data_IF_766515371739
#
_entry.id   IF_766515371739
#
_cell.length_a   1.000
_cell.length_b   1.000
_cell.length_c   1.000
_cell.angle_alpha   90.00
_cell.angle_beta   90.00
_cell.angle_gamma   90.00
#
_symmetry.space_group_name_H-M   'P 1'
#
loop_
_entity.id
_entity.type
_entity.pdbx_description
1 polymer ?
#
# COMPACT_ATOMS: atom_id res chain seq x y z
N UNK A 1 43.46 -78.33 -32.86
CA UNK A 1 42.57 -77.16 -32.59
C UNK A 1 42.10 -76.92 -31.89
N UNK A 2 42.21 -76.12 -31.09
CA UNK A 2 42.53 -75.49 -30.27
C UNK A 2 41.01 -74.34 -28.96
N UNK A 3 41.01 -74.71 -27.89
CA UNK A 3 40.67 -73.85 -27.11
C UNK A 3 39.22 -74.00 -26.37
N UNK A 4 38.68 -74.29 -26.01
CA UNK A 4 37.88 -73.77 -24.47
C UNK A 4 37.26 -72.39 -24.79
N UNK A 5 35.67 -71.93 -24.44
CA UNK A 5 35.49 -71.24 -22.97
C UNK A 5 34.84 -71.11 -22.57
N UNK A 6 33.96 -71.11 -21.45
CA UNK A 6 32.80 -70.46 -20.33
C UNK A 6 32.87 -69.36 -20.83
N UNK A 7 31.62 -68.53 -20.72
CA UNK A 7 31.45 -67.06 -20.16
C UNK A 7 29.60 -67.17 -19.77
N UNK A 8 29.22 -67.21 -18.63
CA UNK A 8 28.82 -66.84 -17.19
C UNK A 8 27.94 -65.91 -17.88
N UNK A 9 26.73 -66.18 -16.66
CA UNK A 9 25.76 -64.56 -16.61
C UNK A 9 26.49 -64.23 -16.16
N UNK A 10 25.57 -62.73 -16.33
CA UNK A 10 25.30 -61.02 -15.80
C UNK A 10 24.34 -60.97 -16.18
N UNK A 11 23.31 -60.51 -15.04
CA UNK A 11 22.09 -60.17 -14.77
C UNK A 11 22.72 -58.57 -14.70
N UNK A 12 21.47 -58.28 -15.71
CA UNK A 12 21.56 -56.30 -15.72
C UNK A 12 20.43 -55.89 -14.99
N UNK A 13 20.40 -55.81 -13.56
CA UNK A 13 19.25 -55.09 -12.89
C UNK A 13 19.53 -53.87 -13.11
N UNK A 14 19.82 -52.88 -14.00
CA UNK A 14 19.56 -51.65 -14.52
C UNK A 14 18.64 -50.65 -13.38
N UNK A 15 19.33 -50.19 -12.55
CA UNK A 15 19.36 -49.05 -11.05
C UNK A 15 17.65 -48.72 -11.51
N UNK A 16 16.75 -48.53 -11.06
CA UNK A 16 15.52 -47.74 -11.27
C UNK A 16 15.96 -46.93 -9.73
N UNK A 17 16.28 -46.02 -9.59
CA UNK A 17 16.43 -45.33 -7.81
C UNK A 17 16.49 -43.94 -7.40
N UNK A 18 17.65 -43.50 -8.36
CA UNK A 18 18.07 -41.72 -8.31
C UNK A 18 17.13 -40.94 -9.21
N UNK A 19 16.07 -41.06 -10.17
CA UNK A 19 15.49 -40.14 -10.76
C UNK A 19 14.31 -39.56 -9.71
N UNK A 20 14.21 -39.83 -8.69
CA UNK A 20 12.65 -39.15 -7.88
C UNK A 20 13.70 -38.18 -6.55
N UNK A 21 14.79 -38.15 -6.59
CA UNK A 21 14.94 -37.37 -5.65
C UNK A 21 15.89 -35.73 -6.05
N UNK A 22 16.36 -35.69 -7.16
CA UNK A 22 16.64 -34.74 -7.91
C UNK A 22 15.89 -33.26 -8.03
N UNK A 23 14.73 -33.88 -8.61
CA UNK A 23 13.98 -33.01 -8.34
C UNK A 23 12.92 -32.06 -7.73
N UNK A 24 13.22 -32.91 -6.32
CA UNK A 24 12.63 -32.37 -4.97
C UNK A 24 13.70 -31.23 -4.12
N UNK A 25 15.44 -32.00 -4.71
CA UNK A 25 15.91 -30.56 -3.97
C UNK A 25 16.44 -29.64 -4.68
N UNK A 26 15.87 -29.44 -6.21
CA UNK A 26 15.55 -28.18 -6.52
C UNK A 26 15.05 -26.84 -6.29
N UNK A 27 13.38 -27.25 -6.21
CA UNK A 27 12.63 -26.40 -4.93
C UNK A 27 12.96 -25.95 -4.23
N UNK A 28 13.50 -26.70 -3.29
CA UNK A 28 14.03 -26.74 -2.02
C UNK A 28 14.65 -25.63 -1.96
N UNK A 29 16.09 -25.74 -2.95
CA UNK A 29 17.49 -25.34 -2.68
C UNK A 29 16.80 -23.64 -3.25
N UNK A 30 15.94 -23.58 -4.36
CA UNK A 30 15.57 -22.10 -4.94
C UNK A 30 14.98 -21.40 -3.62
N UNK A 31 13.87 -22.45 -2.57
CA UNK A 31 12.85 -21.58 -1.56
C UNK A 31 13.99 -21.24 -0.68
N UNK A 32 15.19 -21.69 -0.60
CA UNK A 32 16.36 -21.23 0.59
C UNK A 32 17.15 -20.10 0.00
N UNK A 33 17.27 -20.37 -1.39
CA UNK A 33 17.82 -19.04 -1.88
C UNK A 33 17.04 -17.40 -1.66
N UNK A 34 16.17 -17.94 -1.72
CA UNK A 34 14.29 -16.35 -2.03
C UNK A 34 15.23 -16.34 -0.21
N UNK A 35 14.56 -17.21 0.74
CA UNK A 35 14.32 -16.76 2.05
C UNK A 35 16.51 -15.82 2.22
N UNK A 36 17.01 -16.68 2.22
CA UNK A 36 18.38 -15.35 2.23
C UNK A 36 18.95 -14.38 1.55
N UNK A 37 17.91 -14.33 0.40
CA UNK A 37 17.72 -12.81 -0.07
C UNK A 37 17.05 -12.16 0.12
N UNK A 38 15.73 -12.48 0.67
CA UNK A 38 14.96 -11.69 1.76
C UNK A 38 15.91 -11.01 3.16
N UNK A 39 16.64 -12.03 3.51
CA UNK A 39 17.03 -11.64 4.70
C UNK A 39 18.36 -10.80 4.52
N UNK A 40 19.02 -10.31 3.14
CA UNK A 40 20.30 -9.69 3.13
C UNK A 40 19.17 -8.15 2.26
N UNK A 41 18.12 -8.21 1.97
CA UNK A 41 17.59 -7.10 1.74
C UNK A 41 17.85 -7.11 -0.20
N UNK A 42 18.33 -8.31 -0.65
CA UNK A 42 18.50 -8.18 -2.19
C UNK A 42 17.39 -8.46 -2.66
N UNK A 43 16.30 -7.68 -3.08
CA UNK A 43 14.87 -7.80 -3.24
C UNK A 43 14.61 -8.17 -4.46
N UNK A 44 15.59 -7.59 -5.35
CA UNK A 44 15.39 -7.95 -6.97
C UNK A 44 15.52 -8.94 -7.29
N UNK A 45 16.95 -9.59 -7.05
CA UNK A 45 17.33 -11.18 -6.84
C UNK A 45 16.24 -12.15 -6.23
N UNK A 46 15.70 -11.80 -5.09
CA UNK A 46 14.71 -12.27 -4.29
C UNK A 46 13.55 -12.71 -5.14
N UNK A 47 12.69 -11.59 -6.06
CA UNK A 47 11.98 -11.90 -6.77
C UNK A 47 11.82 -12.44 -8.19
N UNK A 48 13.39 -12.97 -8.50
CA UNK A 48 14.20 -13.59 -9.82
C UNK A 48 13.98 -14.88 -9.76
N UNK A 49 14.45 -15.19 -8.00
CA UNK A 49 14.39 -16.63 -7.60
C UNK A 49 13.04 -16.76 -7.66
N UNK A 50 11.99 -16.14 -6.71
CA UNK A 50 10.94 -16.50 -6.53
C UNK A 50 9.90 -16.39 -7.50
N UNK A 51 10.00 -16.19 -8.69
CA UNK A 51 9.64 -16.16 -9.66
C UNK A 51 9.54 -17.76 -10.51
N UNK A 52 10.92 -18.04 -10.45
CA UNK A 52 11.58 -19.38 -11.22
C UNK A 52 10.94 -20.43 -10.00
N UNK A 53 10.88 -20.20 -8.71
CA UNK A 53 10.05 -21.38 -7.99
C UNK A 53 8.92 -21.27 -7.67
N UNK A 54 8.03 -20.68 -8.07
CA UNK A 54 6.80 -20.39 -8.39
C UNK A 54 6.49 -21.12 -9.53
N UNK A 55 6.95 -21.25 -10.90
CA UNK A 55 7.29 -22.03 -12.05
C UNK A 55 7.55 -23.63 -11.94
N UNK A 56 8.45 -23.72 -11.33
CA UNK A 56 8.68 -25.22 -10.86
C UNK A 56 7.61 -25.62 -10.25
N UNK A 57 6.90 -25.31 -8.94
CA UNK A 57 6.21 -25.93 -8.43
C UNK A 57 5.22 -24.79 -7.32
N UNK A 58 3.97 -24.06 -8.17
CA UNK A 58 3.03 -23.40 -7.27
C UNK A 58 2.94 -24.04 -6.00
N UNK A 59 2.23 -23.24 -4.85
CA UNK A 59 1.89 -23.02 -3.41
C UNK A 59 1.65 -22.27 -2.68
N UNK A 60 0.88 -21.48 -1.84
CA UNK A 60 0.28 -20.73 -0.77
C UNK A 60 2.06 -20.28 -0.35
N UNK A 61 2.80 -20.98 0.28
CA UNK A 61 3.84 -20.76 1.18
C UNK A 61 4.59 -19.86 0.06
N UNK A 62 5.05 -20.14 -0.92
CA UNK A 62 5.74 -20.17 -1.96
C UNK A 62 5.51 -18.27 -2.39
N UNK A 63 3.83 -18.24 -3.19
CA UNK A 63 3.67 -16.83 -2.88
C UNK A 63 3.62 -15.97 -2.00
N UNK A 64 3.53 -16.44 -0.73
CA UNK A 64 4.06 -16.09 0.44
C UNK A 64 5.35 -15.08 0.46
N UNK A 65 6.41 -16.27 0.41
CA UNK A 65 7.62 -15.73 -0.51
C UNK A 65 8.05 -14.93 -1.13
N UNK A 66 7.47 -14.71 -2.41
CA UNK A 66 7.65 -14.26 -3.83
C UNK A 66 7.09 -12.97 -3.62
N UNK A 67 5.57 -12.84 -2.37
CA UNK A 67 4.76 -11.18 -1.86
C UNK A 67 6.17 -10.51 -1.31
N UNK A 68 6.56 -10.97 -0.26
CA UNK A 68 7.25 -10.85 0.53
C UNK A 68 8.69 -9.77 -0.21
N UNK A 69 9.15 -10.55 -1.22
CA UNK A 69 10.14 -10.01 -1.84
C UNK A 69 9.74 -9.07 -3.24
N UNK A 70 8.71 -8.65 -3.68
CA UNK A 70 7.85 -7.97 -4.06
C UNK A 70 7.84 -6.38 -3.52
N UNK A 71 7.10 -6.93 -1.74
CA UNK A 71 6.87 -5.68 -1.09
C UNK A 71 8.20 -4.81 -0.29
N UNK A 72 9.37 -5.78 -0.33
CA UNK A 72 10.42 -5.42 -0.23
C UNK A 72 11.01 -4.55 -1.31
N UNK A 73 11.09 -4.88 -2.59
CA UNK A 73 11.02 -4.13 -3.51
C UNK A 73 10.38 -2.92 -3.78
N UNK A 74 9.52 -3.05 -4.03
CA UNK A 74 8.46 -2.00 -3.48
C UNK A 74 9.18 -0.77 -2.98
N UNK A 75 8.96 -0.93 -1.81
CA UNK A 75 9.30 -0.68 -0.33
C UNK A 75 10.99 0.62 -0.90
N UNK A 76 11.60 -0.45 -1.10
CA UNK A 76 13.27 0.62 -1.77
C UNK A 76 12.72 1.13 -3.05
N UNK A 77 11.98 1.00 -3.81
CA UNK A 77 11.79 1.94 -4.81
C UNK A 77 11.40 3.70 -4.37
N UNK A 78 10.24 3.15 -3.46
CA UNK A 78 9.70 4.15 -2.84
C UNK A 78 10.27 5.21 -1.95
N UNK A 79 11.28 4.65 -1.31
CA UNK A 79 12.47 5.43 -0.19
C UNK A 79 13.60 5.62 -1.27
N UNK A 80 13.30 5.19 -2.60
CA UNK A 80 14.10 6.45 -3.48
C UNK A 80 13.47 7.46 -4.47
N UNK A 81 12.32 7.88 -4.04
CA UNK A 81 11.30 8.58 -4.89
C UNK A 81 10.43 7.82 -6.04
N UNK A 82 10.92 6.80 -6.05
CA UNK A 82 10.65 5.63 -7.49
C UNK A 82 9.04 5.19 -7.48
N UNK A 83 8.92 6.38 -7.44
CA UNK A 83 6.65 5.75 -6.83
C UNK A 83 6.22 5.17 -7.87
N UNK A 84 6.36 5.82 -9.85
CA UNK A 84 5.56 4.93 -10.55
C UNK A 84 6.25 3.71 -10.58
N UNK A 85 7.58 3.49 -10.52
CA UNK A 85 8.09 2.28 -10.16
C UNK A 85 7.75 1.42 -9.34
N UNK A 86 7.18 1.67 -8.29
CA UNK A 86 6.89 0.78 -7.05
C UNK A 86 5.15 0.67 -7.01
N UNK A 87 4.41 1.03 -7.62
CA UNK A 87 3.74 0.87 -7.77
C UNK A 87 3.20 0.13 -9.02
N UNK A 88 4.00 -0.28 -9.77
CA UNK A 88 3.93 -1.36 -11.00
C UNK A 88 4.38 -2.30 -9.96
N UNK A 89 5.59 -2.69 -9.21
CA UNK A 89 6.10 -3.58 -8.67
C UNK A 89 4.16 -4.01 -7.51
N UNK A 90 4.27 -3.21 -6.97
CA UNK A 90 3.01 -3.61 -5.88
C UNK A 90 1.61 -4.28 -6.65
N UNK A 91 1.40 -3.87 -7.72
CA UNK A 91 0.17 -4.70 -8.63
C UNK A 91 0.56 -5.79 -8.87
N UNK A 92 2.44 -5.97 -9.60
CA UNK A 92 2.30 -7.02 -9.90
C UNK A 92 2.32 -8.44 -8.88
N UNK A 93 2.74 -8.12 -7.36
CA UNK A 93 2.51 -8.54 -5.89
C UNK A 93 1.22 -9.07 -6.43
N UNK A 94 0.32 -8.43 -6.31
CA UNK A 94 -1.44 -8.83 -5.76
C UNK A 94 -1.38 -9.41 -6.87
N UNK A 95 -1.45 -9.62 -8.44
CA UNK A 95 -1.41 -10.41 -9.56
C UNK A 95 -0.77 -11.95 -9.20
N UNK A 96 0.44 -11.77 -9.14
CA UNK A 96 1.16 -12.88 -9.29
C UNK A 96 0.93 -13.76 -7.79
N UNK A 97 1.02 -13.27 -7.05
CA UNK A 97 1.09 -14.18 -5.60
C UNK A 97 -0.50 -14.21 -5.32
N UNK A 98 -1.73 -13.65 -6.03
CA UNK A 98 -2.79 -13.72 -5.10
C UNK A 98 -3.25 -12.90 -3.69
N UNK A 99 -2.21 -12.23 -3.42
CA UNK A 99 -2.59 -11.31 -2.50
C UNK A 99 -3.56 -9.69 -2.39
N UNK A 100 -4.19 -9.76 -1.41
CA UNK A 100 -5.34 -7.90 -1.94
C UNK A 100 -3.49 -6.86 -2.47
N UNK A 101 -4.66 -6.22 -3.07
CA UNK A 101 -4.04 -4.88 -3.70
C UNK A 101 -4.40 -3.45 -2.92
N UNK A 102 -5.13 -3.74 -2.18
CA UNK A 102 -5.54 -2.98 -1.10
C UNK A 102 -4.67 -2.97 0.32
N UNK A 103 -4.20 -1.94 0.18
CA UNK A 103 -3.10 -1.58 1.41
C UNK A 103 -2.28 -0.26 1.40
N UNK A 104 -2.44 0.66 2.64
CA UNK A 104 -2.68 1.87 3.25
C UNK A 104 -0.72 2.07 2.47
N UNK A 105 -0.32 1.56 2.50
CA UNK A 105 1.49 1.96 1.45
C UNK A 105 1.00 1.99 0.06
N UNK A 106 0.10 0.77 -0.63
CA UNK A 106 -0.26 1.40 -2.10
C UNK A 106 -0.66 2.57 -2.23
N UNK A 107 -1.92 3.45 -1.47
CA UNK A 107 -1.90 4.34 -1.08
C UNK A 107 -1.32 5.32 -1.45
N UNK A 108 -0.31 5.26 -0.17
CA UNK A 108 0.64 6.30 -0.21
C UNK A 108 1.72 6.35 -1.87
N UNK A 109 1.66 5.02 -2.72
CA UNK A 109 2.47 5.17 -3.99
C UNK A 109 1.78 5.87 -4.48
N UNK A 110 0.36 5.25 -4.75
CA UNK A 110 -0.45 6.14 -5.77
C UNK A 110 -0.14 7.60 -5.97
N UNK A 111 -0.40 8.26 -4.60
CA UNK A 111 -0.30 9.70 -3.94
C UNK A 111 1.20 10.42 -4.46
N UNK A 112 2.18 9.46 -3.95
CA UNK A 112 3.76 9.81 -4.09
C UNK A 112 3.52 9.65 -6.01
N UNK A 113 2.72 8.96 -6.60
CA UNK A 113 3.36 9.02 -8.38
C UNK A 113 2.75 9.61 -8.79
N UNK A 114 1.68 10.75 -7.83
CA UNK A 114 0.60 12.16 -8.23
C UNK A 114 -0.60 10.91 -8.93
N UNK A 115 -0.47 9.96 -9.06
CA UNK A 115 -1.87 9.02 -9.55
C UNK A 115 -3.30 9.35 -8.63
N UNK A 116 -3.79 10.99 -8.41
CA UNK A 116 -4.78 10.65 -7.48
C UNK A 116 -5.94 10.28 -7.62
N UNK A 117 -6.58 10.07 -8.67
CA UNK A 117 -7.67 9.97 -9.58
C UNK A 117 -7.99 8.77 -9.48
N UNK A 118 -6.90 7.29 -9.11
CA UNK A 118 -7.04 5.86 -9.08
C UNK A 118 -6.37 5.78 -7.55
N UNK A 119 -6.54 7.06 -7.05
CA UNK A 119 -6.08 6.81 -5.65
C UNK A 119 -8.04 6.59 -4.74
N UNK A 120 -8.43 7.71 -5.42
CA UNK A 120 -9.55 7.72 -5.19
C UNK A 120 -10.85 6.27 -5.25
N UNK A 121 -10.32 5.96 -7.13
CA UNK A 121 -11.01 4.90 -7.67
C UNK A 121 -10.91 3.41 -6.58
N UNK A 122 -9.64 3.33 -6.05
CA UNK A 122 -8.98 1.96 -5.53
C UNK A 122 -10.04 2.38 -4.12
N UNK A 123 -9.77 3.49 -3.46
CA UNK A 123 -10.42 3.55 -2.21
C UNK A 123 -12.37 3.14 -2.08
N UNK A 124 -12.84 3.48 -3.18
CA UNK A 124 -13.98 2.96 -3.23
C UNK A 124 -14.33 1.51 -3.12
N UNK A 125 -13.38 0.37 -4.24
CA UNK A 125 -13.11 -0.61 -4.07
C UNK A 125 -12.47 -1.51 -3.11
N UNK A 126 -11.63 -0.40 -2.13
CA UNK A 126 -10.88 -1.26 -1.07
C UNK A 126 -10.95 -0.69 0.09
N UNK A 127 -12.31 -0.28 0.56
CA UNK A 127 -12.99 0.30 1.78
C UNK A 127 -12.51 -1.39 3.07
N UNK A 128 -13.68 -1.78 2.48
CA UNK A 128 -13.84 -3.91 2.91
C UNK A 128 -12.40 -3.54 4.01
N UNK A 129 -11.44 -3.97 2.63
CA UNK A 129 -10.37 -4.49 3.32
C UNK A 129 -8.71 -3.58 3.85
N UNK A 130 -9.24 -2.45 4.13
CA UNK A 130 -8.85 -1.49 4.77
C UNK A 130 -9.16 -1.39 6.00
N UNK A 131 -10.17 -1.31 6.06
CA UNK A 131 -11.60 -1.63 7.09
C UNK A 131 -10.70 -3.18 8.12
N UNK A 132 -10.58 -4.05 7.48
CA UNK A 132 -9.97 -5.62 8.20
C UNK A 132 -8.28 -5.23 8.94
N UNK A 133 -7.54 -4.20 7.89
CA UNK A 133 -6.29 -3.80 8.15
C UNK A 133 -6.60 -2.63 8.87
N UNK A 134 -7.26 -2.24 9.97
CA UNK A 134 -7.15 -1.20 10.85
C UNK A 134 -6.77 0.34 10.24
N UNK A 135 -6.30 0.53 8.84
CA UNK A 135 -5.90 1.20 8.15
C UNK A 135 -6.97 2.27 7.29
N UNK A 136 -8.63 1.80 7.28
CA UNK A 136 -9.12 2.69 6.29
C UNK A 136 -9.19 4.41 6.81
N UNK A 137 -9.03 4.15 8.37
CA UNK A 137 -9.00 6.07 8.84
C UNK A 137 -8.18 6.58 8.41
N UNK A 138 -6.86 6.18 8.22
CA UNK A 138 -5.37 6.71 7.91
C UNK A 138 -5.88 7.20 6.52
N UNK A 139 -6.30 6.40 6.07
CA UNK A 139 -5.97 6.47 4.01
C UNK A 139 -7.01 7.55 3.74
N UNK A 140 -8.67 7.49 4.58
CA UNK A 140 -9.14 8.74 4.38
C UNK A 140 -9.21 9.74 5.16
N UNK A 141 -8.59 9.68 5.65
CA UNK A 141 -7.80 11.42 6.27
C UNK A 141 -6.88 11.75 5.04
N UNK A 142 -5.75 10.85 4.98
CA UNK A 142 -5.20 11.44 3.72
C UNK A 142 -6.09 11.78 2.40
N UNK A 143 -7.22 11.30 2.02
CA UNK A 143 -7.41 11.40 0.82
C UNK A 143 -8.70 12.71 1.34
N UNK A 144 -9.32 12.89 2.32
CA UNK A 144 -9.85 14.21 2.83
C UNK A 144 -8.60 15.51 2.49
N UNK A 145 -7.88 15.61 2.76
CA UNK A 145 -6.56 16.01 2.24
C UNK A 145 -6.71 16.63 0.83
N UNK A 146 -6.46 15.53 -0.55
CA UNK A 146 -6.62 15.33 -1.68
C UNK A 146 -7.84 15.86 -1.81
N UNK A 147 -8.65 15.33 -1.37
CA UNK A 147 -10.15 15.98 -1.89
C UNK A 147 -10.48 17.20 -2.13
N UNK A 148 -9.38 18.01 -0.98
CA UNK A 148 -9.64 19.71 -0.90
C UNK A 148 -8.80 20.63 -1.64
N UNK A 149 -7.80 19.43 -2.00
CA UNK A 149 -6.15 20.17 -3.18
C UNK A 149 -7.04 19.48 -4.77
N UNK A 150 -8.01 19.10 -5.08
CA UNK A 150 -8.39 18.31 -6.21
C UNK A 150 -9.80 17.85 -6.09
N UNK A 151 -10.41 19.11 -6.46
CA UNK A 151 -12.17 19.14 -6.17
C UNK A 151 -12.49 18.44 -7.45
N UNK A 152 -12.14 18.72 -8.40
CA UNK A 152 -12.22 17.87 -9.62
C UNK A 152 -12.02 16.57 -10.39
N UNK A 153 -11.07 16.39 -9.54
CA UNK A 153 -10.67 14.69 -9.21
C UNK A 153 -11.53 13.79 -8.53
N UNK A 154 -12.07 14.67 -7.05
CA UNK A 154 -12.83 13.91 -6.23
C UNK A 154 -14.19 13.69 -6.79
N UNK A 155 -14.54 14.95 -7.09
CA UNK A 155 -16.05 14.88 -8.11
C UNK A 155 -16.33 13.67 -9.11
N UNK A 156 -15.25 13.36 -9.69
CA UNK A 156 -15.07 12.43 -10.67
C UNK A 156 -14.86 10.97 -10.26
N UNK A 157 -14.88 10.69 -8.83
CA UNK A 157 -15.24 9.30 -8.13
C UNK A 157 -16.72 9.05 -8.36
N UNK A 158 -16.74 7.78 -8.34
CA UNK A 158 -18.09 6.73 -8.09
C UNK A 158 -18.31 6.48 -6.36
N UNK A 159 -18.14 7.22 -5.60
CA UNK A 159 -18.09 7.14 -4.22
C UNK A 159 -19.60 7.10 -3.70
N UNK A 160 -20.51 6.44 -3.30
CA UNK A 160 -21.71 6.17 -3.04
C UNK A 160 -21.97 8.06 -1.71
N UNK A 161 -22.98 7.84 -1.97
CA UNK A 161 -23.27 9.32 -1.40
C UNK A 161 -23.01 9.31 0.28
N UNK A 162 -23.43 7.79 0.58
CA UNK A 162 -23.20 7.54 2.30
C UNK A 162 -21.76 7.40 2.73
N UNK A 163 -20.92 7.61 1.59
CA UNK A 163 -19.42 8.12 2.50
C UNK A 163 -19.41 8.84 3.12
N UNK A 164 -18.52 8.49 3.99
CA UNK A 164 -18.29 10.24 5.33
C UNK A 164 -17.42 11.08 4.39
N UNK A 165 -16.58 10.98 3.64
CA UNK A 165 -15.61 11.42 2.92
C UNK A 165 -17.05 12.48 2.12
N UNK A 166 -17.70 11.64 1.09
CA UNK A 166 -18.76 12.52 0.32
C UNK A 166 -19.63 13.45 1.21
N UNK A 167 -20.21 13.14 2.23
CA UNK A 167 -20.81 13.61 3.19
C UNK A 167 -20.46 15.07 3.77
N UNK A 168 -18.91 14.90 4.46
CA UNK A 168 -18.25 15.89 4.70
C UNK A 168 -17.41 16.98 4.35
N UNK A 169 -16.87 16.59 3.03
CA UNK A 169 -16.56 17.13 2.24
C UNK A 169 -17.02 18.49 1.71
N UNK A 170 -18.69 18.81 1.59
CA UNK A 170 -19.15 20.26 1.15
C UNK A 170 -19.14 20.94 2.06
N UNK A 171 -19.31 20.67 3.30
CA UNK A 171 -18.99 21.33 4.84
C UNK A 171 -17.91 21.77 4.66
N UNK A 172 -16.81 20.78 4.45
CA UNK A 172 -15.09 21.52 4.90
C UNK A 172 -14.80 22.24 3.64
N UNK A 173 -15.11 21.80 2.92
CA UNK A 173 -15.00 23.00 1.67
C UNK A 173 -15.52 24.51 1.81
N UNK A 174 -16.74 24.57 1.96
CA UNK A 174 -17.18 25.65 2.57
C UNK A 174 -16.58 26.63 3.81
N UNK A 175 -16.14 25.81 4.90
CA UNK A 175 -15.46 26.02 5.79
C UNK A 175 -14.16 27.13 5.38
N UNK A 176 -13.35 26.16 4.01
CA UNK A 176 -12.03 26.57 3.70
C UNK A 176 -12.41 28.24 2.55
N UNK A 177 -13.85 27.60 1.96
CA UNK A 177 -14.06 28.98 1.27
C UNK A 177 -14.33 30.26 2.11
N UNK A 178 -15.04 30.33 3.17
CA UNK A 178 -15.30 31.10 4.35
C UNK A 178 -13.79 31.68 4.99
N UNK A 179 -13.29 30.88 4.82
CA UNK A 179 -11.57 31.76 5.78
C UNK A 179 -10.70 32.09 4.52
N UNK A 180 -10.89 32.07 3.20
CA UNK A 180 -10.29 32.58 2.17
C UNK A 180 -10.88 33.80 1.71
N UNK A 181 -12.38 33.88 1.96
CA UNK A 181 -13.06 35.18 1.72
C UNK A 181 -13.23 35.94 2.95
N UNK A 182 -12.13 35.95 3.80
CA UNK A 182 -12.54 36.60 5.19
C UNK A 182 -13.75 36.68 6.15
N UNK A 183 -15.17 35.60 5.78
CA UNK A 183 -15.71 35.37 6.58
C UNK A 183 -15.76 34.43 7.44
N UNK A 184 -15.66 35.13 8.84
CA UNK A 184 -14.95 34.80 9.80
C UNK A 184 -16.22 33.80 10.79
N UNK A 185 -17.26 34.77 10.62
CA UNK A 185 -18.70 33.87 10.94
C UNK A 185 -19.44 32.91 10.17
N UNK A 186 -19.28 32.70 8.78
CA UNK A 186 -19.87 32.01 7.84
C UNK A 186 -18.86 30.97 8.14
N UNK A 187 -17.18 30.50 7.98
CA UNK A 187 -16.43 29.82 8.47
C UNK A 187 -16.93 29.17 10.21
N UNK A 188 -16.63 29.73 11.27
CA UNK A 188 -17.37 29.28 12.01
C UNK A 188 -18.62 28.49 12.57
N UNK A 189 -19.65 28.82 11.66
CA UNK A 189 -20.50 28.17 10.95
C UNK A 189 -20.29 26.31 10.77
N UNK A 190 -19.81 26.60 9.60
CA UNK A 190 -19.21 25.20 8.81
C UNK A 190 -18.81 24.02 9.81
N UNK A 191 -17.71 25.06 10.88
CA UNK A 191 -16.63 24.40 11.79
C UNK A 191 -17.52 23.55 12.76
N UNK A 192 -18.88 24.06 13.23
CA UNK A 192 -19.60 23.29 14.14
C UNK A 192 -20.27 21.87 13.29
N UNK A 193 -20.30 21.67 12.28
CA UNK A 193 -20.73 20.84 11.33
C UNK A 193 -19.81 19.68 10.97
N UNK A 194 -18.91 19.87 11.36
CA UNK A 194 -17.33 18.58 11.18
C UNK A 194 -17.36 18.36 12.29
N UNK A 195 -17.71 16.84 12.74
CA UNK A 195 -17.45 16.08 14.44
C UNK A 195 -15.84 15.62 14.13
N UNK A 196 -15.52 15.06 15.72
CA UNK A 196 -14.36 14.43 16.24
C UNK A 196 -14.00 13.34 15.01
N UNK A 197 -15.19 12.99 14.30
CA UNK A 197 -14.87 11.50 13.69
C UNK A 197 -14.63 11.94 12.47
N UNK A 198 -14.93 12.90 11.79
CA UNK A 198 -14.90 13.19 10.48
C UNK A 198 -13.17 13.44 9.87
N UNK A 199 -13.26 12.91 8.49
CA UNK A 199 -11.92 12.67 8.40
C UNK A 199 -10.99 14.02 7.90
N UNK A 200 -11.92 15.62 8.34
CA UNK A 200 -11.41 16.77 8.07
C UNK A 200 -11.22 17.45 9.08
N UNK A 201 -11.26 16.59 10.54
CA UNK A 201 -11.21 17.26 12.24
C UNK A 201 -9.70 17.96 12.06
N UNK A 202 -8.76 17.49 11.38
CA UNK A 202 -8.01 18.30 11.78
C UNK A 202 -7.77 20.01 10.50
N UNK A 203 -8.42 19.94 9.40
CA UNK A 203 -8.73 21.05 9.27
C UNK A 203 -9.59 22.07 10.20
N UNK A 204 -10.68 21.32 10.73
CA UNK A 204 -11.46 22.30 11.64
C UNK A 204 -10.44 22.30 12.82
N UNK A 205 -9.50 21.72 13.03
CA UNK A 205 -8.20 22.98 14.53
C UNK A 205 -7.55 23.49 13.72
N UNK A 206 -7.17 23.78 12.09
CA UNK A 206 -5.75 24.49 11.52
C UNK A 206 -6.67 25.86 11.83
N UNK A 207 -8.14 25.63 10.76
CA UNK A 207 -9.00 26.86 10.71
C UNK A 207 -9.16 27.72 12.24
N UNK A 208 -9.48 27.14 12.85
CA UNK A 208 -10.13 27.58 14.08
C UNK A 208 -8.46 28.24 14.87
N UNK A 209 -7.67 27.28 14.67
CA UNK A 209 -5.93 28.16 15.25
C UNK A 209 -5.89 29.88 14.30
N UNK A 210 -6.19 29.50 13.18
CA UNK A 210 -5.86 30.74 12.54
C UNK A 210 -7.11 31.57 12.88
N UNK A 211 -8.20 31.84 12.83
CA UNK A 211 -9.22 32.49 13.16
C UNK A 211 -8.63 33.43 14.93
N UNK A 212 -8.26 32.24 15.53
CA UNK A 212 -8.05 32.62 17.16
C UNK A 212 -6.10 33.33 16.82
N UNK A 213 -5.27 33.48 15.85
CA UNK A 213 -4.05 33.87 15.97
C UNK A 213 -4.08 35.23 16.22
N UNK A 214 -5.21 35.80 15.37
CA UNK A 214 -5.05 37.39 15.61
C UNK A 214 -4.91 38.35 17.06
N UNK A 215 -6.08 37.48 17.74
CA UNK A 215 -6.39 37.84 19.40
C UNK A 215 -5.34 37.13 20.32
N UNK A 216 -5.45 35.88 20.19
CA UNK A 216 -4.45 34.76 21.29
C UNK A 216 -3.82 33.99 20.33
N UNK A 217 -2.58 34.39 19.98
CA UNK A 217 -1.20 33.65 19.52
C UNK A 217 -1.20 32.17 20.51
N UNK A 218 -1.15 32.24 21.17
CA UNK A 218 -0.60 30.83 22.20
C UNK A 218 -2.28 30.16 22.33
N UNK A 219 -3.08 30.45 22.52
CA UNK A 219 -4.36 29.83 22.36
C UNK A 219 -4.16 28.78 20.87
N UNK A 220 -4.06 29.80 19.58
CA UNK A 220 -3.66 28.90 18.19
C UNK A 220 -2.56 27.94 18.43
N UNK A 221 -1.54 28.56 18.96
CA UNK A 221 -0.15 27.33 18.92
C UNK A 221 -0.83 26.03 19.81
N UNK A 222 -1.60 26.39 20.54
CA UNK A 222 -2.11 24.69 21.33
C UNK A 222 -2.93 24.16 20.68
N UNK A 223 -3.81 24.51 19.64
CA UNK A 223 -4.89 24.12 18.80
C UNK A 223 -4.03 23.06 17.61
N UNK A 224 -2.55 24.04 16.89
CA UNK A 224 -2.12 22.87 16.10
C UNK A 224 -1.37 22.29 16.85
N UNK A 225 -0.62 21.78 18.13
CA UNK A 225 0.12 20.52 18.71
C UNK A 225 -0.79 20.00 18.83
N UNK A 226 -2.04 20.10 18.60
CA UNK A 226 -3.15 18.62 18.69
C UNK A 226 -3.03 17.58 17.54
N UNK A 227 -3.07 18.21 16.73
CA UNK A 227 -2.53 17.74 15.07
C UNK A 227 -1.39 16.85 15.13
N UNK A 228 -1.65 15.39 14.75
CA UNK A 228 -0.47 14.29 14.90
C UNK A 228 0.17 14.63 13.97
N UNK A 229 1.95 14.99 14.13
CA UNK A 229 2.70 14.68 13.16
C UNK A 229 2.66 13.73 11.55
N UNK A 230 1.19 12.61 11.79
CA UNK A 230 1.10 11.37 10.82
C UNK A 230 -0.21 12.00 9.98
N UNK A 231 -0.86 13.38 10.69
CA UNK A 231 -1.82 13.89 9.57
C UNK A 231 -1.55 14.00 8.65
N UNK A 232 -2.27 13.79 7.54
CA UNK A 232 -2.51 14.31 6.17
C UNK A 232 -2.32 16.15 6.33
N UNK A 233 -2.88 16.46 7.42
CA UNK A 233 -3.28 18.23 7.42
C UNK A 233 -2.25 18.79 8.06
N UNK A 234 -1.03 17.57 8.74
CA UNK A 234 -0.20 18.02 9.61
C UNK A 234 1.29 19.48 8.73
N UNK A 235 1.41 19.40 7.32
CA UNK A 235 2.32 20.32 6.80
C UNK A 235 1.44 21.81 6.95
N UNK A 236 0.15 21.75 7.50
CA UNK A 236 -0.77 23.47 7.49
C UNK A 236 -0.60 23.54 8.47
N UNK A 237 -0.06 22.91 10.34
CA UNK A 237 -0.03 23.12 11.29
C UNK A 237 1.13 23.56 11.79
#
# INVERSE_FOLDING_TARGET
MARKRKKSSKSSVKNKKNHLSTHKLAPQALEQKVKALLAAAKFREAVDAGKKLLKLESSPDRQVLLAAAYEGRARGLADKGMFKEAVAIWRNRAELCSVTLYDAFFYRLLIGAGQIAQAFECYADGQSELQKQGSLADVREQLAALSLANPDAFAATNLPAEDVLVGDFPTAKAALEAYCAGDDQAMQQQLKHISFRSPFRDLRQILKALLQASSDASGASVLLKKIAVGSAFYPLA
#
